data_IF_803397503033
#
_entry.id   IF_803397503033
#
_cell.length_a   1.000
_cell.length_b   1.000
_cell.length_c   1.000
_cell.angle_alpha   90.00
_cell.angle_beta   90.00
_cell.angle_gamma   90.00
#
_symmetry.space_group_name_H-M   'P 1'
#
loop_
_entity.id
_entity.type
_entity.pdbx_description
1 polymer ?
#
# COMPACT_ATOMS: atom_id res chain seq x y z
N UNK A 1 -12.02 -63.19 -26.16
CA UNK A 1 -10.98 -62.54 -25.01
C UNK A 1 -10.11 -62.00 -24.67
N UNK A 2 -9.89 -60.69 -24.87
CA UNK A 2 -8.58 -59.72 -24.70
C UNK A 2 -8.97 -58.02 -23.79
N UNK A 3 -8.57 -58.56 -22.83
CA UNK A 3 -8.46 -57.39 -21.50
C UNK A 3 -7.58 -56.40 -21.71
N UNK A 4 -7.33 -55.58 -22.18
CA UNK A 4 -6.71 -54.41 -21.96
C UNK A 4 -6.49 -53.77 -20.72
N UNK A 5 -5.51 -54.10 -20.14
CA UNK A 5 -4.84 -53.47 -19.38
C UNK A 5 -4.29 -51.76 -19.40
N UNK A 6 -4.90 -50.75 -18.76
CA UNK A 6 -4.14 -49.80 -18.99
C UNK A 6 -4.38 -48.91 -17.36
N UNK A 7 -3.30 -49.12 -16.93
CA UNK A 7 -2.84 -48.96 -15.64
C UNK A 7 -2.90 -47.21 -15.53
N UNK A 8 -3.76 -46.96 -15.05
CA UNK A 8 -3.66 -45.20 -14.73
C UNK A 8 -2.65 -44.68 -13.46
N UNK A 9 -1.81 -44.12 -14.67
CA UNK A 9 -0.13 -43.48 -13.65
C UNK A 9 -0.93 -42.37 -13.16
N UNK A 10 -1.07 -42.29 -11.73
CA UNK A 10 -1.68 -41.31 -11.25
C UNK A 10 -0.51 -40.06 -11.36
N UNK A 11 -0.65 -38.87 -11.84
CA UNK A 11 0.82 -37.50 -11.95
C UNK A 11 0.17 -36.93 -11.25
N UNK A 12 0.54 -37.25 -9.62
CA UNK A 12 0.43 -36.22 -8.20
C UNK A 12 1.39 -35.10 -8.89
N UNK A 13 0.99 -34.14 -9.94
CA UNK A 13 1.41 -32.93 -9.67
C UNK A 13 1.62 -32.60 -8.02
N UNK A 14 3.19 -32.41 -7.70
CA UNK A 14 3.61 -31.65 -6.79
C UNK A 14 3.19 -30.28 -6.99
N UNK A 15 2.17 -29.53 -6.33
CA UNK A 15 2.14 -28.26 -6.44
C UNK A 15 3.27 -27.63 -5.25
N UNK A 16 4.76 -27.55 -5.82
CA UNK A 16 5.52 -26.71 -5.10
C UNK A 16 5.16 -25.23 -5.22
N UNK A 17 3.87 -24.56 -4.50
CA UNK A 17 4.70 -22.97 -4.49
C UNK A 17 5.34 -22.85 -4.27
N UNK A 18 6.20 -22.38 -4.82
CA UNK A 18 7.85 -21.47 -4.57
C UNK A 18 7.09 -20.33 -3.47
N UNK A 19 7.64 -20.24 -2.55
CA UNK A 19 7.10 -18.93 -1.73
C UNK A 19 8.75 -18.36 -1.72
N UNK A 20 9.23 -18.33 -3.24
CA UNK A 20 9.95 -17.28 -3.32
C UNK A 20 9.38 -15.82 -2.78
N UNK A 21 9.93 -15.70 -1.69
CA UNK A 21 9.44 -14.11 -1.25
C UNK A 21 10.18 -13.06 -2.54
N UNK A 22 9.18 -12.36 -2.76
CA UNK A 22 9.26 -11.33 -3.76
C UNK A 22 10.09 -10.46 -3.67
N UNK A 23 11.62 -10.20 -4.21
CA UNK A 23 12.53 -9.45 -3.67
C UNK A 23 12.34 -8.39 -4.51
N UNK A 24 11.36 -7.90 -5.48
CA UNK A 24 10.97 -6.69 -6.09
C UNK A 24 10.64 -5.57 -5.14
N UNK A 25 11.87 -4.65 -4.72
CA UNK A 25 11.42 -3.25 -4.02
C UNK A 25 10.34 -2.79 -4.39
N UNK A 26 9.68 -2.68 -5.43
CA UNK A 26 8.52 -1.48 -6.27
C UNK A 26 7.00 -2.71 -5.39
N UNK A 27 7.37 -3.93 -5.58
CA UNK A 27 6.09 -4.95 -4.59
C UNK A 27 6.44 -5.15 -2.84
N UNK A 28 7.86 -4.33 -2.17
CA UNK A 28 7.83 -4.34 -1.01
C UNK A 28 8.07 -3.13 -0.68
N UNK A 29 7.97 -2.16 -0.97
CA UNK A 29 7.99 -0.69 -0.98
C UNK A 29 6.84 -0.11 0.32
N UNK A 30 7.04 0.37 1.09
CA UNK A 30 5.81 1.25 1.85
C UNK A 30 5.04 1.82 1.14
N UNK A 31 4.09 2.11 1.59
CA UNK A 31 2.75 2.72 0.73
C UNK A 31 2.86 3.94 0.72
N UNK A 32 2.27 5.09 -0.28
CA UNK A 32 2.78 6.15 -0.25
C UNK A 32 1.58 6.84 0.57
N UNK A 33 2.18 8.10 1.51
CA UNK A 33 1.46 8.95 2.16
C UNK A 33 1.18 9.75 1.61
N UNK A 34 -0.46 10.43 1.43
CA UNK A 34 -1.10 11.90 0.66
C UNK A 34 -0.67 12.63 2.23
N UNK A 35 0.05 13.99 2.00
CA UNK A 35 -0.01 14.56 2.75
C UNK A 35 -1.20 15.83 2.47
N UNK A 36 -2.17 15.86 3.84
CA UNK A 36 -3.38 16.93 3.60
C UNK A 36 -2.14 18.30 4.80
N UNK A 37 -2.34 19.54 4.20
CA UNK A 37 -1.96 20.46 4.63
C UNK A 37 -3.02 20.87 6.57
N UNK A 38 -2.02 20.78 7.36
CA UNK A 38 -2.84 20.97 8.71
C UNK A 38 -3.39 22.80 9.23
N UNK A 39 -4.81 22.86 8.76
CA UNK A 39 -5.16 24.24 8.80
C UNK A 39 -5.53 24.13 10.84
N UNK A 40 -6.37 25.38 10.97
CA UNK A 40 -6.28 25.93 12.42
C UNK A 40 -8.03 25.66 12.49
N UNK A 41 -8.75 25.34 11.57
CA UNK A 41 -9.57 24.77 11.80
C UNK A 41 -9.69 23.60 11.81
N UNK A 42 -9.07 22.85 12.01
CA UNK A 42 -8.93 20.95 11.69
C UNK A 42 -9.60 20.29 10.92
N UNK A 43 -9.66 20.83 9.83
CA UNK A 43 -10.88 20.27 8.16
C UNK A 43 -9.50 19.24 8.08
N UNK A 44 -8.16 19.30 8.31
CA UNK A 44 -7.44 18.09 7.58
C UNK A 44 -7.76 17.24 8.37
N UNK A 45 -7.42 17.06 9.72
CA UNK A 45 -7.82 16.35 11.30
C UNK A 45 -9.24 15.89 10.69
N UNK A 46 -10.30 16.20 10.52
CA UNK A 46 -11.73 15.68 10.36
C UNK A 46 -11.18 14.73 9.06
N UNK A 47 -11.21 15.21 8.03
CA UNK A 47 -10.94 14.09 6.34
C UNK A 47 -9.98 13.09 6.62
N UNK A 48 -8.83 13.04 7.28
CA UNK A 48 -7.84 11.88 8.10
C UNK A 48 -9.13 11.01 8.30
N UNK A 49 -9.59 11.21 9.56
CA UNK A 49 -10.44 10.27 10.64
C UNK A 49 -11.51 9.92 9.48
N UNK A 50 -12.54 10.52 8.36
CA UNK A 50 -13.79 10.55 7.78
C UNK A 50 -13.17 9.09 6.76
N UNK A 51 -11.78 9.64 6.10
CA UNK A 51 -10.90 8.57 4.90
C UNK A 51 -10.51 7.40 5.63
N UNK A 52 -9.80 7.31 6.60
CA UNK A 52 -9.59 5.90 7.50
C UNK A 52 -10.76 5.31 7.69
N UNK A 53 -11.77 5.88 7.94
CA UNK A 53 -13.43 5.01 8.11
C UNK A 53 -13.51 4.36 7.22
N UNK A 54 -13.75 5.27 5.84
CA UNK A 54 -14.37 4.56 4.66
C UNK A 54 -13.26 3.82 3.78
N UNK A 55 -11.79 4.31 3.90
CA UNK A 55 -10.83 3.70 2.99
C UNK A 55 -9.89 3.49 3.55
N UNK A 56 -9.57 1.97 4.32
CA UNK A 56 -8.39 1.81 4.91
C UNK A 56 -6.75 1.30 4.12
N UNK A 57 -6.82 1.31 2.86
CA UNK A 57 -6.23 1.20 1.94
C UNK A 57 -5.21 2.88 1.17
N UNK A 58 -5.89 3.98 2.06
CA UNK A 58 -5.08 5.29 1.44
C UNK A 58 -4.36 5.74 2.74
N UNK A 59 -2.44 5.69 2.59
CA UNK A 59 -2.17 6.63 3.78
C UNK A 59 -2.08 7.86 3.37
N UNK A 60 -2.96 8.34 4.65
CA UNK A 60 -2.86 9.98 4.84
C UNK A 60 -2.62 10.47 5.99
N UNK A 61 -1.87 11.53 6.27
CA UNK A 61 -1.41 12.12 7.11
C UNK A 61 -1.58 14.29 7.12
N UNK A 62 -1.11 14.57 8.27
CA UNK A 62 -0.93 16.34 7.99
C UNK A 62 0.37 16.70 8.59
N UNK A 63 1.22 15.38 8.92
CA UNK A 63 2.53 15.90 10.04
C UNK A 63 3.47 16.71 9.13
N UNK A 64 3.62 16.57 7.74
CA UNK A 64 4.02 16.70 6.70
C UNK A 64 4.15 18.29 6.05
N UNK A 65 2.73 18.49 6.77
CA UNK A 65 2.32 20.38 5.89
C UNK A 65 1.67 20.82 6.78
N UNK A 66 1.38 22.02 6.85
CA UNK A 66 0.71 22.80 7.52
C UNK A 66 0.54 24.17 6.50
N UNK A 67 -0.99 25.08 6.78
CA UNK A 67 -1.06 26.60 6.64
C UNK A 67 -0.58 27.49 7.46
N UNK A 68 -0.27 28.44 6.83
CA UNK A 68 -0.09 29.55 7.27
C UNK A 68 -1.56 30.43 8.00
N UNK A 69 -1.17 31.34 8.36
CA UNK A 69 -2.44 32.09 8.88
C UNK A 69 -2.76 32.77 7.35
N UNK A 70 -2.17 32.94 6.83
CA UNK A 70 -2.75 33.95 5.11
C UNK A 70 -2.76 32.82 4.13
N UNK A 71 -2.59 31.35 4.43
CA UNK A 71 -2.91 30.26 3.84
C UNK A 71 -2.25 30.01 2.80
N UNK A 72 -0.65 29.85 3.23
CA UNK A 72 0.33 29.54 2.51
C UNK A 72 0.91 28.54 3.25
N UNK A 73 0.91 27.04 2.27
CA UNK A 73 1.55 25.91 2.00
C UNK A 73 3.23 26.16 3.02
N UNK A 74 3.41 25.30 4.12
CA UNK A 74 3.73 25.18 4.67
C UNK A 74 4.42 24.20 4.92
N UNK A 75 5.93 23.74 4.50
CA UNK A 75 6.56 21.55 4.40
C UNK A 75 7.18 22.11 5.74
N UNK A 76 6.44 20.68 6.37
CA UNK A 76 7.67 20.17 7.75
C UNK A 76 8.69 19.12 7.57
N UNK A 77 8.73 18.81 6.70
CA UNK A 77 10.05 18.33 6.33
C UNK A 77 10.25 17.34 4.49
N UNK A 78 10.74 16.46 4.32
CA UNK A 78 10.78 16.24 2.61
C UNK A 78 9.39 15.53 2.66
N UNK A 79 8.62 15.66 1.39
CA UNK A 79 7.36 14.86 0.58
C UNK A 79 7.99 13.36 0.89
N UNK A 80 6.97 12.47 1.14
CA UNK A 80 7.49 11.25 1.18
C UNK A 80 7.92 10.87 0.07
N UNK A 81 9.35 10.15 0.17
CA UNK A 81 10.10 10.16 -1.19
C UNK A 81 9.43 9.15 -2.26
N UNK A 82 8.98 9.67 -3.11
CA UNK A 82 8.83 8.78 -4.22
C UNK A 82 10.06 8.76 -5.22
N UNK A 83 11.03 8.71 -4.83
CA UNK A 83 12.62 7.89 -5.05
C UNK A 83 13.26 7.31 -3.85
N UNK A 84 12.97 6.69 -3.80
CA UNK A 84 14.33 5.54 -2.89
C UNK A 84 14.34 4.40 -4.37
N UNK A 85 15.86 4.67 -4.61
CA UNK A 85 17.08 4.31 -4.80
C UNK A 85 16.72 2.68 -6.14
#
# INVERSE_FOLDING_TARGET
MAQTGSRGKDMRVSTKIFQDTCQDKTLTSDPPVLWIPKDKLGVAEDEIVHTRETYNSIGISCDGASLSAQGKLILGGQPPDWRLK
#
